data_IF_535050669493
#
_entry.id   IF_535050669493
#
_cell.length_a   1.000
_cell.length_b   1.000
_cell.length_c   1.000
_cell.angle_alpha   90.00
_cell.angle_beta   90.00
_cell.angle_gamma   90.00
#
_symmetry.space_group_name_H-M   'P 1'
#
loop_
_entity.id
_entity.type
_entity.pdbx_description
1 polymer ?
#
# COMPACT_ATOMS: atom_id res chain seq x y z
N UNK A 1 20.59 -44.65 41.88
CA UNK A 1 19.44 -44.03 41.67
C UNK A 1 19.39 -43.15 40.77
N UNK A 2 18.72 -42.94 39.46
CA UNK A 2 18.67 -41.47 39.24
C UNK A 2 17.70 -40.65 39.24
N UNK A 3 17.86 -39.84 39.17
CA UNK A 3 17.08 -38.73 39.21
C UNK A 3 16.10 -38.38 37.83
N UNK A 4 14.84 -38.42 38.11
CA UNK A 4 14.18 -38.41 36.26
C UNK A 4 14.03 -36.70 36.35
N UNK A 5 14.60 -36.38 35.32
CA UNK A 5 14.69 -34.87 34.43
C UNK A 5 13.41 -34.15 34.73
N UNK A 6 13.16 -33.44 35.59
CA UNK A 6 11.75 -32.98 35.53
C UNK A 6 12.19 -31.37 34.69
N UNK A 7 11.41 -32.00 33.15
CA UNK A 7 11.19 -31.08 32.19
C UNK A 7 10.69 -30.10 32.84
N UNK A 8 10.60 -28.69 32.88
CA UNK A 8 9.50 -27.69 33.11
C UNK A 8 8.78 -27.40 32.32
N UNK A 9 6.69 -27.91 31.90
CA UNK A 9 6.00 -27.55 31.35
C UNK A 9 5.83 -26.18 31.05
N UNK A 10 6.13 -25.22 30.01
CA UNK A 10 6.17 -23.81 30.30
C UNK A 10 4.35 -23.87 30.40
N UNK A 11 3.78 -23.52 31.12
CA UNK A 11 2.45 -23.00 31.14
C UNK A 11 1.99 -22.33 29.68
N UNK A 12 1.21 -23.46 29.63
CA UNK A 12 -0.15 -22.78 27.91
C UNK A 12 0.14 -21.35 27.93
N UNK A 13 -0.45 -20.59 28.87
CA UNK A 13 -0.84 -19.23 29.46
C UNK A 13 0.70 -18.66 28.79
N UNK A 14 1.25 -18.64 29.45
CA UNK A 14 2.61 -18.11 29.12
C UNK A 14 3.54 -17.78 27.50
N UNK A 15 2.83 -19.25 26.71
CA UNK A 15 3.33 -19.29 25.57
C UNK A 15 2.48 -18.59 24.88
N UNK A 16 0.96 -18.02 25.00
CA UNK A 16 0.56 -17.48 24.56
C UNK A 16 0.65 -16.06 24.41
N UNK A 17 1.21 -15.70 25.90
CA UNK A 17 1.65 -14.09 26.53
C UNK A 17 2.77 -13.54 25.81
N UNK A 18 3.64 -14.38 25.32
CA UNK A 18 4.88 -14.49 24.29
C UNK A 18 4.59 -14.06 22.69
N UNK A 19 4.02 -15.26 22.29
CA UNK A 19 3.05 -14.78 21.26
C UNK A 19 2.65 -13.39 20.73
N UNK A 20 1.78 -13.05 21.69
CA UNK A 20 1.13 -11.69 21.47
C UNK A 20 2.08 -10.83 21.48
N UNK A 21 2.96 -10.52 22.28
CA UNK A 21 4.17 -9.65 22.11
C UNK A 21 5.28 -9.35 21.12
N UNK A 22 5.05 -10.63 20.40
CA UNK A 22 6.06 -10.55 19.14
C UNK A 22 5.39 -10.15 17.59
N UNK A 23 3.60 -10.14 17.85
CA UNK A 23 3.52 -9.79 16.39
C UNK A 23 3.59 -8.00 15.85
N UNK A 24 4.33 -7.80 15.26
CA UNK A 24 4.48 -6.78 14.71
C UNK A 24 3.03 -5.84 14.35
N UNK A 25 3.08 -4.41 14.98
CA UNK A 25 1.81 -4.48 14.76
C UNK A 25 1.31 -4.11 13.10
N UNK A 26 0.61 -5.08 12.14
CA UNK A 26 0.72 -4.88 10.96
C UNK A 26 0.17 -3.15 10.40
N UNK A 27 -1.16 -3.01 11.65
CA UNK A 27 -1.50 -2.02 10.96
C UNK A 27 -0.94 -0.52 11.27
N UNK A 28 -0.26 -0.77 11.91
CA UNK A 28 0.77 0.31 12.32
C UNK A 28 1.69 0.73 11.19
N UNK A 29 2.60 -0.37 10.77
CA UNK A 29 3.06 -0.42 9.73
C UNK A 29 2.62 -0.06 8.38
N UNK A 30 1.36 -0.63 7.52
CA UNK A 30 0.39 -0.14 7.03
C UNK A 30 0.44 1.32 7.13
N UNK A 31 0.28 2.04 8.07
CA UNK A 31 -0.49 3.65 8.02
C UNK A 31 0.99 4.44 8.11
N UNK A 32 2.39 3.90 8.71
CA UNK A 32 3.64 4.65 8.25
C UNK A 32 4.22 4.76 6.99
N UNK A 33 3.51 3.51 6.10
CA UNK A 33 3.63 3.38 4.50
C UNK A 33 3.16 4.38 3.87
N UNK A 34 1.63 4.40 4.24
CA UNK A 34 1.22 5.11 3.41
C UNK A 34 1.26 6.93 3.81
N UNK A 35 1.52 7.26 5.45
CA UNK A 35 2.19 8.97 5.29
C UNK A 35 3.25 8.58 4.79
N UNK A 36 4.28 7.57 4.67
CA UNK A 36 5.75 8.23 3.43
C UNK A 36 5.39 8.18 2.66
N UNK A 37 4.13 7.39 1.81
CA UNK A 37 3.95 7.83 0.32
C UNK A 37 2.89 9.20 0.14
N UNK A 38 2.41 9.58 1.05
CA UNK A 38 1.78 11.13 1.36
C UNK A 38 2.90 12.20 1.27
N UNK A 39 4.13 11.65 2.13
CA UNK A 39 4.82 12.60 2.22
C UNK A 39 5.63 12.50 0.84
N UNK A 40 6.12 11.70 -0.14
CA UNK A 40 7.27 11.53 -1.34
C UNK A 40 6.35 12.57 -2.02
N UNK A 41 5.11 11.94 -2.07
CA UNK A 41 3.74 12.48 -3.08
C UNK A 41 3.66 14.65 -3.31
N UNK A 42 3.66 14.67 -1.78
CA UNK A 42 4.09 15.93 -1.68
C UNK A 42 4.92 16.89 -1.95
N UNK A 43 6.38 16.08 -1.79
CA UNK A 43 7.94 16.53 -1.90
C UNK A 43 8.10 16.96 -3.79
N UNK A 44 6.83 15.97 -4.53
CA UNK A 44 6.88 15.78 -5.92
C UNK A 44 6.01 17.23 -6.71
N UNK A 45 5.60 17.35 -5.73
CA UNK A 45 4.52 18.37 -5.65
C UNK A 45 3.08 18.68 -6.00
N UNK A 46 2.57 17.34 -5.47
CA UNK A 46 1.28 16.75 -5.47
C UNK A 46 0.72 17.45 -3.43
N UNK A 47 0.29 18.46 -3.87
CA UNK A 47 0.54 19.47 -2.27
C UNK A 47 -0.60 18.71 -1.35
N UNK A 48 -2.04 18.40 -2.29
CA UNK A 48 -2.85 17.99 -1.63
C UNK A 48 -3.24 16.56 -1.19
N UNK A 49 -1.94 15.71 -1.32
CA UNK A 49 -1.82 14.57 -1.31
C UNK A 49 -2.29 13.95 0.24
N UNK A 50 -3.10 13.33 0.44
CA UNK A 50 -3.45 12.96 2.31
C UNK A 50 -4.02 11.43 2.15
N UNK A 51 -3.97 10.69 3.38
CA UNK A 51 -4.48 9.75 3.64
C UNK A 51 -5.97 9.85 3.70
N UNK A 52 -6.65 8.51 3.23
CA UNK A 52 -8.27 8.82 3.45
C UNK A 52 -8.73 8.03 4.67
N UNK A 53 -8.12 7.85 5.30
CA UNK A 53 -8.31 7.74 6.76
C UNK A 53 -8.42 8.64 7.52
N UNK A 54 -7.70 9.64 7.03
CA UNK A 54 -8.17 11.54 7.97
C UNK A 54 -9.07 12.13 7.68
N UNK A 55 -9.38 11.77 6.06
CA UNK A 55 -10.51 12.19 5.17
C UNK A 55 -11.12 12.34 4.46
N UNK A 56 -11.68 10.63 4.51
CA UNK A 56 -12.86 9.98 3.97
C UNK A 56 -12.79 8.22 4.18
N UNK A 57 -13.80 8.08 5.23
CA UNK A 57 -14.05 6.74 5.10
C UNK A 57 -14.42 5.89 3.90
N UNK A 58 -15.35 6.80 3.42
CA UNK A 58 -15.90 6.48 1.79
C UNK A 58 -14.41 5.24 0.85
N UNK A 59 -13.66 6.77 0.68
CA UNK A 59 -12.83 6.03 0.29
C UNK A 59 -11.80 5.25 0.79
N UNK A 60 -11.76 4.97 1.93
CA UNK A 60 -10.80 3.85 2.69
C UNK A 60 -11.22 2.71 2.58
N UNK A 61 -12.59 2.57 2.61
CA UNK A 61 -13.60 1.42 2.24
C UNK A 61 -13.45 0.69 0.75
N UNK A 62 -13.43 2.10 0.14
CA UNK A 62 -12.98 1.74 -1.72
C UNK A 62 -11.97 0.91 -2.02
N UNK A 63 -10.63 1.08 -0.89
CA UNK A 63 -9.37 0.60 -1.56
C UNK A 63 -8.93 1.77 -1.72
N UNK A 64 -8.73 3.10 -1.37
CA UNK A 64 -8.20 3.73 -1.80
C UNK A 64 -7.84 4.57 -0.42
N UNK A 65 -6.11 4.34 -0.42
CA UNK A 65 -5.59 4.74 0.50
C UNK A 65 -4.86 6.01 0.80
N UNK A 66 -4.97 6.68 -0.24
CA UNK A 66 -4.48 8.21 -0.54
C UNK A 66 -5.55 8.93 -1.41
N UNK A 67 -5.86 10.08 -1.35
CA UNK A 67 -6.77 11.38 -1.42
C UNK A 67 -6.09 12.47 -2.17
N UNK A 68 -6.98 13.24 -3.01
CA UNK A 68 -6.37 14.30 -3.09
C UNK A 68 -4.88 14.84 -4.39
N UNK A 69 -5.27 13.31 -5.38
CA UNK A 69 -3.92 12.91 -6.54
C UNK A 69 -4.66 12.37 -7.77
N UNK A 70 -4.23 12.38 -8.89
CA UNK A 70 -5.24 12.01 -10.05
C UNK A 70 -5.16 10.40 -10.07
N UNK A 71 -5.29 10.35 -9.03
CA UNK A 71 -4.87 8.27 -9.02
C UNK A 71 -5.58 7.54 -7.87
N UNK A 72 -6.33 6.92 -8.01
CA UNK A 72 -6.49 5.99 -7.32
C UNK A 72 -5.49 5.04 -6.75
N UNK A 73 -4.72 5.38 -5.42
CA UNK A 73 -4.05 4.97 -4.86
C UNK A 73 -4.32 3.82 -3.39
N UNK A 74 -3.44 2.80 -3.75
CA UNK A 74 -4.11 1.63 -2.86
C UNK A 74 -2.15 1.40 -2.25
N UNK A 75 -1.69 1.29 -0.83
CA UNK A 75 -0.47 1.25 -0.35
C UNK A 75 -0.25 -0.82 0.34
N UNK A 76 0.77 -1.32 0.41
CA UNK A 76 0.52 -2.72 0.69
C UNK A 76 2.15 -2.76 1.05
N UNK A 77 2.32 -2.71 2.57
CA UNK A 77 3.90 -2.90 3.32
C UNK A 77 3.34 -4.82 3.66
N UNK A 78 3.90 -5.24 2.98
CA UNK A 78 3.80 -6.84 3.70
C UNK A 78 5.30 -7.74 3.56
N UNK A 79 5.53 -8.40 4.71
CA UNK A 79 6.56 -8.90 4.44
C UNK A 79 6.49 -10.69 3.35
N UNK A 80 5.45 -10.82 3.01
CA UNK A 80 5.58 -12.18 2.06
C UNK A 80 4.58 -11.74 0.67
N UNK A 81 4.78 -12.70 -0.25
CA UNK A 81 4.46 -12.46 -1.43
C UNK A 81 2.87 -11.95 -1.32
N UNK A 82 2.54 -11.02 -2.33
CA UNK A 82 1.66 -9.94 -2.40
C UNK A 82 1.33 -10.26 -3.79
N UNK A 83 -0.07 -10.90 -3.66
CA UNK A 83 -0.66 -10.83 -5.56
C UNK A 83 -1.60 -9.70 -5.69
N UNK A 84 -0.53 -8.66 -6.62
CA UNK A 84 -0.79 -7.70 -6.57
C UNK A 84 -2.25 -7.23 -7.98
N UNK A 85 -2.44 -8.33 -8.83
CA UNK A 85 -3.34 -8.99 -9.66
C UNK A 85 -4.61 -9.04 -8.66
N UNK A 86 -4.61 -9.07 -7.74
CA UNK A 86 -5.80 -9.23 -6.56
C UNK A 86 -6.54 -8.09 -6.06
N UNK A 87 -5.11 -7.63 -5.99
CA UNK A 87 -5.23 -6.10 -4.98
C UNK A 87 -5.92 -5.30 -6.09
N UNK A 88 -5.58 -5.45 -7.39
CA UNK A 88 -5.87 -4.15 -8.42
C UNK A 88 -7.09 -4.64 -8.94
N UNK A 89 -7.67 -6.10 -8.61
CA UNK A 89 -8.88 -6.51 -9.16
C UNK A 89 -10.08 -6.02 -8.00
N UNK A 90 -9.67 -6.02 -6.33
CA UNK A 90 -10.63 -5.77 -5.59
C UNK A 90 -10.30 -3.93 -5.97
N UNK A 91 -9.62 -3.29 -6.07
CA UNK A 91 -9.63 -1.85 -6.65
C UNK A 91 -10.47 -1.60 -7.41
N UNK A 92 -10.98 -2.53 -8.54
CA UNK A 92 -11.75 -2.49 -10.10
C UNK A 92 -13.01 -2.12 -9.58
N UNK A 93 -13.57 -3.49 -9.09
CA UNK A 93 -14.94 -4.04 -7.93
C UNK A 93 -15.34 -2.92 -7.38
N UNK A 94 -14.27 -2.49 -5.98
CA UNK A 94 -14.88 -1.60 -5.61
C UNK A 94 -15.00 -0.03 -5.41
N UNK A 95 -14.38 0.40 -6.06
CA UNK A 95 -13.87 1.63 -6.81
C UNK A 95 -15.39 2.48 -7.38
N UNK A 96 -16.05 1.59 -8.69
CA UNK A 96 -16.96 1.74 -8.89
C UNK A 96 -18.58 1.77 -7.94
N UNK A 97 -18.36 0.45 -7.09
CA UNK A 97 -19.69 0.47 -6.35
C UNK A 97 -19.66 1.69 -5.22
N UNK A 98 -18.67 2.09 -4.52
CA UNK A 98 -18.21 2.59 -3.35
C UNK A 98 -18.50 4.17 -3.95
N UNK A 99 -17.83 4.44 -4.74
CA UNK A 99 -17.61 5.95 -5.77
C UNK A 99 -17.99 6.22 -6.76
N UNK A 100 -19.14 5.89 -7.75
CA UNK A 100 -19.48 6.04 -8.26
C UNK A 100 -19.64 7.02 -9.57
N UNK A 101 -19.39 8.36 -8.60
CA UNK A 101 -19.27 9.66 -9.29
C UNK A 101 -17.51 10.24 -9.44
N UNK A 102 -16.89 9.07 -8.86
CA UNK A 102 -15.25 9.06 -9.04
C UNK A 102 -14.67 9.61 -10.44
N UNK A 103 -14.40 10.58 -11.08
CA UNK A 103 -13.68 10.88 -12.31
C UNK A 103 -12.24 10.67 -11.97
N UNK A 104 -11.88 9.03 -11.59
CA UNK A 104 -10.24 8.67 -11.69
C UNK A 104 -10.35 7.27 -11.86
N UNK A 105 -9.90 7.18 -13.19
CA UNK A 105 -9.92 5.95 -13.84
C UNK A 105 -8.43 4.87 -13.57
N UNK A 106 -7.52 5.54 -12.95
CA UNK A 106 -6.08 4.68 -12.75
C UNK A 106 -5.76 4.44 -11.68
N UNK A 107 -5.48 2.75 -11.39
CA UNK A 107 -5.25 2.46 -10.52
C UNK A 107 -3.77 2.07 -10.19
N UNK A 108 -3.61 2.33 -8.91
CA UNK A 108 -1.74 2.24 -8.03
C UNK A 108 -1.80 1.39 -7.54
N UNK A 109 -0.73 0.41 -7.60
CA UNK A 109 -0.72 0.09 -5.86
C UNK A 109 0.78 0.21 -5.70
N UNK A 110 0.78 0.79 -4.26
CA UNK A 110 2.30 1.04 -4.21
C UNK A 110 2.79 0.17 -3.50
N UNK A 111 3.53 -1.40 -3.61
CA UNK A 111 3.87 -1.83 -2.69
C UNK A 111 5.29 -1.86 -1.82
N UNK A 112 5.16 -2.19 -0.89
CA UNK A 112 6.95 -2.30 -0.15
C UNK A 112 7.44 -3.73 0.64
N UNK A 113 8.04 -4.39 0.07
CA UNK A 113 8.55 -6.01 0.58
C UNK A 113 10.08 -5.67 1.13
N UNK A 114 10.27 -5.53 2.39
CA UNK A 114 11.75 -4.98 3.20
C UNK A 114 12.09 -3.87 2.47
N UNK A 115 13.18 -4.05 2.04
CA UNK A 115 13.57 -2.25 1.82
C UNK A 115 13.39 -1.97 0.23
N UNK A 116 12.66 -3.37 -0.58
CA UNK A 116 12.42 -2.88 -1.78
C UNK A 116 10.90 -1.91 -2.07
N UNK A 117 10.66 -1.61 -2.61
CA UNK A 117 9.52 -0.82 -3.34
C UNK A 117 9.09 -0.69 -4.35
N UNK A 118 8.00 -0.94 -5.13
CA UNK A 118 7.94 -1.01 -6.41
C UNK A 118 6.32 -0.56 -6.84
N UNK A 119 6.13 0.40 -7.54
CA UNK A 119 4.26 0.83 -8.25
C UNK A 119 3.75 -0.09 -9.58
N UNK A 120 3.00 -1.01 -9.34
CA UNK A 120 2.10 -1.85 -9.95
C UNK A 120 0.75 -1.29 -10.38
N UNK A 121 0.78 -0.90 -11.83
CA UNK A 121 -0.41 -0.76 -12.02
C UNK A 121 -0.53 -1.58 -13.74
N UNK A 122 -1.70 -1.50 -14.59
CA UNK A 122 -2.49 -1.97 -15.34
C UNK A 122 -1.47 -1.23 -16.34
N UNK A 123 -1.23 -2.68 -17.58
CA UNK A 123 -0.44 -2.10 -18.65
C UNK A 123 -1.08 -1.26 -19.39
N UNK A 124 -2.86 -1.24 -19.77
CA UNK A 124 -3.44 0.03 -20.21
C UNK A 124 -2.97 1.08 -19.36
N UNK A 125 -2.94 1.25 -18.40
CA UNK A 125 -2.82 2.40 -17.11
C UNK A 125 -1.65 3.44 -17.47
N UNK A 126 -0.82 2.42 -17.78
CA UNK A 126 0.22 3.23 -17.86
C UNK A 126 0.72 3.65 -19.41
N UNK A 127 0.34 3.23 -20.10
CA UNK A 127 -0.11 3.43 -21.61
C UNK A 127 -0.66 4.81 -21.71
N UNK A 128 -1.51 4.86 -20.79
CA UNK A 128 -2.74 5.78 -20.86
C UNK A 128 -2.13 7.00 -20.03
N UNK A 129 -1.01 6.94 -18.98
CA UNK A 129 -0.30 8.01 -19.09
C UNK A 129 1.00 8.39 -19.68
N UNK A 130 1.21 7.19 -20.53
CA UNK A 130 2.13 7.86 -21.64
C UNK A 130 1.55 8.21 -22.39
N UNK A 131 0.46 8.05 -22.82
CA UNK A 131 0.03 8.71 -23.85
C UNK A 131 -0.35 10.66 -23.83
N UNK A 132 -0.67 10.54 -22.31
CA UNK A 132 -0.75 11.84 -21.89
C UNK A 132 0.45 12.74 -21.61
N UNK A 133 1.52 12.16 -21.49
CA UNK A 133 2.41 12.91 -21.28
C UNK A 133 3.59 13.13 -22.95
N UNK A 134 2.82 12.32 -23.94
CA UNK A 134 3.17 13.21 -25.24
C UNK A 134 2.70 13.76 -25.63
N UNK A 135 1.13 13.99 -25.19
CA UNK A 135 -0.09 15.01 -25.85
C UNK A 135 0.74 16.18 -25.27
N UNK A 136 1.17 15.97 -23.83
CA UNK A 136 1.94 17.34 -23.26
C UNK A 136 3.66 17.45 -23.62
N UNK A 137 3.76 17.35 -24.72
CA UNK A 137 5.51 17.40 -25.19
C UNK A 137 6.37 16.68 -24.25
N UNK A 138 5.68 15.84 -23.22
CA UNK A 138 6.68 15.62 -22.41
C UNK A 138 7.92 14.61 -22.57
N UNK A 139 9.14 14.47 -22.94
CA UNK A 139 9.66 13.61 -23.18
C UNK A 139 10.88 13.32 -22.10
N UNK A 140 10.73 11.89 -21.77
CA UNK A 140 11.51 11.55 -20.54
C UNK A 140 12.87 11.35 -21.26
N UNK A 141 13.93 12.47 -21.23
CA UNK A 141 15.13 11.92 -21.18
C UNK A 141 15.92 11.13 -20.54
N UNK A 142 16.88 10.42 -20.57
CA UNK A 142 17.97 10.26 -19.87
C UNK A 142 18.11 10.85 -18.92
N UNK A 143 17.51 10.32 -17.29
CA UNK A 143 18.20 11.16 -16.52
C UNK A 143 19.35 10.27 -15.99
N UNK A 144 20.41 10.88 -15.90
CA UNK A 144 21.85 9.77 -15.34
C UNK A 144 21.10 10.23 -13.74
N UNK A 145 20.91 9.43 -12.91
CA UNK A 145 21.01 8.96 -11.69
C UNK A 145 21.96 9.08 -11.03
N UNK A 146 22.60 10.39 -10.59
CA UNK A 146 23.74 10.79 -9.99
C UNK A 146 23.99 10.22 -8.50
#
# INVERSE_FOLDING_TARGET
MREPNRRKIKNKNELSSEKAKARPNVRRIGHNYERKIVKELKELGLSTAATTRATSKIMDDAKIDINGVPYNIQCKAVKTGLNVFTVLEDMEECIPKMVPDRDVYVNVVFHKKENEEVVVLRKRDFYLIVKKLLEHGITLRRYSLN
#
